data_IF_448264861243
#
_entry.id   IF_448264861243
#
_cell.length_a   1.000
_cell.length_b   1.000
_cell.length_c   1.000
_cell.angle_alpha   90.00
_cell.angle_beta   90.00
_cell.angle_gamma   90.00
#
_symmetry.space_group_name_H-M   'P 1'
#
loop_
_entity.id
_entity.type
_entity.pdbx_description
1 polymer ?
#
# COMPACT_ATOMS: atom_id res chain seq x y z
N UNK A 1 9.42 7.58 -5.10
CA UNK A 1 10.32 6.69 -3.57
C UNK A 1 10.33 7.99 -2.86
N UNK A 2 9.11 8.33 -1.67
CA UNK A 2 8.89 8.99 -0.77
C UNK A 2 9.83 8.26 0.41
N UNK A 3 11.30 9.17 0.36
CA UNK A 3 11.79 8.40 1.60
C UNK A 3 11.42 8.58 2.71
N UNK A 4 11.92 7.33 3.94
CA UNK A 4 11.62 7.40 5.40
C UNK A 4 12.38 8.32 5.49
N UNK A 5 12.43 9.12 6.50
CA UNK A 5 12.86 10.17 7.04
C UNK A 5 13.24 11.38 6.45
N UNK A 6 13.15 11.65 5.07
CA UNK A 6 13.30 13.17 4.47
C UNK A 6 12.28 13.42 4.09
N UNK A 7 11.33 14.07 4.72
CA UNK A 7 10.39 15.38 4.39
C UNK A 7 10.97 16.27 3.35
N UNK A 8 10.45 16.38 2.22
CA UNK A 8 10.62 16.81 1.44
C UNK A 8 9.91 18.43 1.92
N UNK A 9 10.89 19.78 2.33
CA UNK A 9 10.66 20.86 2.73
C UNK A 9 9.10 21.28 1.97
N UNK A 10 8.51 20.88 2.56
CA UNK A 10 6.90 21.67 2.39
C UNK A 10 6.23 21.37 3.65
N UNK A 11 6.70 22.65 4.59
CA UNK A 11 5.47 22.61 5.83
C UNK A 11 4.02 21.79 5.77
N UNK A 12 3.61 20.86 5.94
CA UNK A 12 2.74 20.10 6.03
C UNK A 12 2.77 19.38 7.50
N UNK A 13 2.58 19.91 8.68
CA UNK A 13 2.75 19.01 9.81
C UNK A 13 1.73 18.28 10.15
N UNK A 14 2.64 17.02 9.92
CA UNK A 14 1.47 15.75 9.69
C UNK A 14 1.98 15.48 11.94
N UNK A 15 0.62 14.80 12.19
CA UNK A 15 0.80 14.61 13.37
C UNK A 15 1.87 13.51 14.00
N UNK A 16 2.17 13.70 14.87
CA UNK A 16 3.82 12.18 15.07
C UNK A 16 3.03 10.99 15.42
N UNK A 17 1.96 10.64 15.34
CA UNK A 17 1.04 9.35 15.34
C UNK A 17 1.40 8.42 14.12
N UNK A 18 1.36 9.48 12.54
CA UNK A 18 1.37 9.37 11.55
C UNK A 18 3.27 8.81 10.92
N UNK A 19 4.13 9.23 12.08
CA UNK A 19 5.15 8.67 11.99
C UNK A 19 5.66 7.41 12.56
N UNK A 20 6.23 6.42 11.49
CA UNK A 20 6.84 5.09 11.99
C UNK A 20 7.66 5.05 13.19
N UNK A 21 8.35 6.65 13.31
CA UNK A 21 9.47 6.97 14.21
C UNK A 21 8.50 7.31 15.31
N UNK A 22 7.64 7.72 15.81
CA UNK A 22 6.92 7.64 16.57
C UNK A 22 6.56 6.12 17.37
N UNK A 23 6.15 5.27 17.01
CA UNK A 23 5.74 4.38 17.26
C UNK A 23 6.93 3.66 17.75
N UNK A 24 8.33 3.47 16.91
CA UNK A 24 9.33 3.09 17.19
C UNK A 24 9.68 3.22 18.47
N UNK A 25 9.72 4.76 18.93
CA UNK A 25 10.39 5.30 19.72
C UNK A 25 9.43 4.77 21.29
N UNK A 26 7.82 4.60 20.85
CA UNK A 26 6.72 4.16 21.54
C UNK A 26 7.29 3.32 22.60
N UNK A 27 7.42 2.23 21.71
CA UNK A 27 8.07 0.53 22.09
C UNK A 27 9.57 -0.05 21.98
N UNK A 28 9.82 1.14 22.26
CA UNK A 28 11.63 0.84 22.37
C UNK A 28 12.01 -0.13 23.29
N UNK A 29 13.05 -1.16 22.27
CA UNK A 29 13.18 -2.00 22.77
C UNK A 29 12.46 -3.25 23.05
N UNK A 30 10.93 -3.63 22.60
CA UNK A 30 10.09 -4.32 22.66
C UNK A 30 9.68 -4.49 20.90
N UNK A 31 10.48 -5.26 19.79
CA UNK A 31 10.17 -5.43 18.52
C UNK A 31 10.62 -7.06 18.35
N UNK A 32 9.84 -7.82 17.20
CA UNK A 32 10.15 -8.51 17.03
C UNK A 32 9.59 -9.12 15.28
N UNK A 33 10.17 -9.44 14.61
CA UNK A 33 10.16 -9.57 12.95
C UNK A 33 9.51 -10.96 13.28
N UNK A 34 8.51 -11.39 12.33
CA UNK A 34 7.97 -12.64 12.17
C UNK A 34 7.27 -12.30 10.52
N UNK A 35 7.11 -13.61 10.49
CA UNK A 35 6.52 -14.11 8.57
C UNK A 35 4.72 -13.20 8.43
N UNK A 36 4.69 -12.47 7.61
CA UNK A 36 3.51 -12.04 6.91
C UNK A 36 2.32 -12.78 7.25
N UNK A 37 1.20 -13.22 7.92
CA UNK A 37 0.44 -14.14 7.82
C UNK A 37 -0.47 -13.93 6.62
N UNK A 38 -1.03 -12.98 5.85
CA UNK A 38 -1.22 -12.64 4.58
C UNK A 38 -0.48 -13.28 3.33
N UNK A 39 0.64 -13.32 3.54
CA UNK A 39 1.38 -14.42 2.50
C UNK A 39 1.57 -15.53 2.57
N UNK A 40 2.19 -16.00 3.88
CA UNK A 40 1.87 -17.63 4.41
C UNK A 40 0.69 -17.80 3.51
N UNK A 41 -0.08 -17.08 3.86
CA UNK A 41 -2.31 -17.73 3.50
C UNK A 41 -2.00 -17.78 2.71
N UNK A 42 -1.41 -17.18 1.25
CA UNK A 42 -1.84 -17.30 0.00
C UNK A 42 -0.80 -18.08 -0.36
N UNK A 43 0.03 -18.24 0.26
CA UNK A 43 0.99 -19.60 -0.61
C UNK A 43 0.77 -20.61 -0.10
N UNK A 44 -0.25 -20.86 0.91
CA UNK A 44 -0.73 -22.28 0.89
C UNK A 44 -2.05 -22.50 0.23
N UNK A 45 -2.49 -21.47 -0.17
CA UNK A 45 -3.42 -21.44 -1.03
C UNK A 45 -3.17 -21.63 -2.74
N UNK A 46 -2.06 -21.97 -2.87
CA UNK A 46 -1.10 -21.20 -4.32
C UNK A 46 -1.69 -20.52 -5.28
N UNK A 47 -2.08 -19.20 -4.17
CA UNK A 47 -1.91 -18.06 -5.12
C UNK A 47 -0.63 -17.10 -4.61
N UNK A 48 0.80 -17.35 -4.13
CA UNK A 48 1.65 -16.57 -4.09
C UNK A 48 2.03 -15.90 -5.17
N UNK A 49 2.52 -14.52 -4.58
CA UNK A 49 2.91 -13.31 -6.50
C UNK A 49 4.47 -13.36 -6.24
N UNK A 50 5.33 -14.88 -5.30
CA UNK A 50 6.44 -15.05 -5.68
C UNK A 50 7.40 -14.29 -4.79
N UNK A 51 6.86 -13.56 -3.93
CA UNK A 51 7.28 -12.98 -2.58
C UNK A 51 7.98 -13.18 -1.16
N UNK A 52 8.79 -13.73 -0.75
CA UNK A 52 8.71 -14.61 0.61
C UNK A 52 8.13 -14.08 2.01
N UNK A 53 7.70 -14.88 2.61
CA UNK A 53 6.81 -14.68 3.82
C UNK A 53 7.41 -14.22 4.80
N UNK A 54 8.99 -14.07 4.70
CA UNK A 54 9.81 -13.53 6.12
C UNK A 54 9.59 -12.35 6.10
N UNK A 55 9.93 -12.33 7.79
CA UNK A 55 10.30 -10.71 8.69
C UNK A 55 9.44 -9.27 8.01
N UNK A 56 8.09 -9.88 7.57
CA UNK A 56 7.43 -8.40 6.79
C UNK A 56 6.31 -7.84 8.14
N UNK A 57 6.11 -8.85 9.20
CA UNK A 57 5.27 -8.27 10.10
C UNK A 57 6.34 -7.87 10.89
N UNK A 58 6.35 -6.79 11.87
CA UNK A 58 6.70 -6.36 12.95
C UNK A 58 5.87 -6.02 14.14
N UNK A 59 5.78 -7.20 15.01
CA UNK A 59 5.26 -6.68 16.30
C UNK A 59 5.79 -6.09 17.15
N UNK A 60 5.18 -5.01 17.96
CA UNK A 60 5.60 -4.37 19.01
C UNK A 60 5.20 -4.50 20.05
N UNK A 61 5.12 -4.12 21.52
CA UNK A 61 5.07 -4.56 22.84
C UNK A 61 4.49 -5.54 23.03
N UNK A 62 3.74 -5.92 23.40
CA UNK A 62 2.70 -7.25 23.63
C UNK A 62 2.62 -8.29 22.67
N UNK A 63 2.69 -6.91 21.46
CA UNK A 63 2.30 -8.38 20.06
C UNK A 63 3.76 -8.58 19.78
N UNK A 64 4.82 -8.05 20.77
CA UNK A 64 6.42 -8.63 20.04
C UNK A 64 6.51 -9.70 20.78
N UNK A 65 6.17 -9.91 22.24
CA UNK A 65 6.42 -10.78 22.87
C UNK A 65 5.56 -11.87 22.87
N UNK A 66 4.53 -11.68 21.93
CA UNK A 66 3.42 -13.08 21.59
C UNK A 66 4.02 -13.56 20.53
N UNK A 67 4.62 -13.02 19.44
CA UNK A 67 4.94 -13.04 18.55
C UNK A 67 6.31 -14.80 18.75
N UNK A 68 7.03 -13.94 19.15
CA UNK A 68 7.86 -15.70 19.91
C UNK A 68 8.05 -15.86 20.90
N UNK A 69 6.90 -15.73 21.70
CA UNK A 69 6.52 -16.93 22.60
C UNK A 69 5.43 -17.83 22.24
N UNK A 70 4.65 -17.67 21.26
CA UNK A 70 3.72 -18.59 21.20
C UNK A 70 4.13 -19.22 19.69
N UNK A 71 5.50 -19.36 19.67
CA UNK A 71 6.31 -20.43 18.40
C UNK A 71 5.89 -20.09 16.57
N UNK A 72 5.14 -18.70 16.54
CA UNK A 72 5.35 -18.68 15.33
C UNK A 72 6.18 -18.22 14.13
N UNK A 73 7.19 -18.44 14.60
CA UNK A 73 8.35 -18.16 14.33
C UNK A 73 8.80 -16.51 13.67
N UNK A 74 8.23 -16.40 15.00
CA UNK A 74 8.76 -14.94 15.56
C UNK A 74 10.46 -14.92 16.04
N UNK A 75 10.91 -13.63 16.20
CA UNK A 75 12.51 -13.30 16.55
C UNK A 75 12.01 -12.23 16.90
N UNK A 76 12.64 -11.86 18.08
CA UNK A 76 13.23 -10.26 18.60
C UNK A 76 14.26 -9.63 18.00
N UNK A 77 14.00 -8.30 17.36
CA UNK A 77 15.16 -7.65 16.55
C UNK A 77 15.36 -6.33 17.35
N UNK A 78 16.51 -5.97 16.95
CA UNK A 78 16.83 -4.32 17.39
C UNK A 78 15.92 -3.26 17.00
N UNK A 79 16.39 -2.02 16.96
CA UNK A 79 15.87 -1.33 15.91
C UNK A 79 16.41 -0.79 14.40
N UNK A 80 17.62 -0.81 14.34
CA UNK A 80 18.60 -1.52 13.68
C UNK A 80 18.03 -2.15 12.38
N UNK A 81 17.86 -3.26 12.77
CA UNK A 81 17.34 -4.62 12.04
C UNK A 81 16.05 -4.26 11.74
N UNK A 82 14.68 -3.75 12.49
CA UNK A 82 13.61 -2.51 12.24
C UNK A 82 13.47 -2.12 10.32
N UNK A 83 14.73 -1.26 11.21
CA UNK A 83 15.02 0.26 9.76
C UNK A 83 15.30 -0.74 8.48
N UNK A 84 16.04 -1.90 8.67
CA UNK A 84 16.67 -2.30 7.42
C UNK A 84 15.58 -3.17 7.00
N UNK A 85 14.88 -3.93 7.39
CA UNK A 85 13.24 -4.22 6.93
C UNK A 85 12.73 -3.28 6.04
N UNK A 86 12.00 -2.12 7.17
CA UNK A 86 11.03 -0.83 6.92
C UNK A 86 12.15 -0.12 5.23
N UNK A 87 12.84 0.17 5.58
CA UNK A 87 14.05 -0.10 3.96
C UNK A 87 13.85 -0.96 3.12
N UNK A 88 13.90 -2.07 3.24
CA UNK A 88 14.02 -3.35 2.17
C UNK A 88 12.77 -3.39 1.93
N UNK A 89 11.53 -3.20 2.66
CA UNK A 89 10.13 -3.11 1.96
C UNK A 89 9.81 -2.25 0.93
N UNK A 90 10.21 -0.41 1.52
CA UNK A 90 10.26 0.42 0.16
C UNK A 90 10.91 0.32 -1.05
N UNK A 91 12.24 -0.60 -1.04
CA UNK A 91 12.69 -0.67 -2.11
C UNK A 91 12.14 -1.48 -3.12
N UNK A 92 11.14 -2.32 -2.40
CA UNK A 92 10.65 -3.13 -2.77
C UNK A 92 8.68 -2.70 -3.66
N UNK A 93 8.56 -1.72 -3.25
CA UNK A 93 7.56 -0.78 -2.91
C UNK A 93 6.15 -1.07 -2.35
N UNK A 94 6.45 -1.67 -1.05
CA UNK A 94 5.47 -2.15 -0.02
C UNK A 94 5.43 -0.73 0.58
N UNK A 95 3.84 -1.05 0.88
CA UNK A 95 3.06 0.05 1.73
C UNK A 95 3.54 -0.78 3.31
N UNK A 96 3.64 0.30 4.12
CA UNK A 96 4.01 0.65 5.54
C UNK A 96 2.37 0.53 5.75
N UNK A 97 1.75 0.16 7.30
CA UNK A 97 0.39 -0.57 7.36
C UNK A 97 1.10 -0.65 9.11
N UNK A 98 -0.11 0.47 9.90
CA UNK A 98 -0.32 0.56 11.22
C UNK A 98 -1.21 0.03 11.52
N UNK A 99 -1.86 -0.83 12.75
CA UNK A 99 -2.81 -1.10 12.96
C UNK A 99 -3.29 -0.74 14.53
N UNK A 100 -4.28 0.45 14.45
CA UNK A 100 -4.83 1.49 15.28
C UNK A 100 -6.07 0.68 16.06
N UNK A 101 -6.94 -0.15 15.76
CA UNK A 101 -8.25 -0.69 15.78
C UNK A 101 -8.20 -0.57 17.57
N UNK A 102 -6.92 -0.84 18.24
CA UNK A 102 -7.35 -0.74 19.93
C UNK A 102 -6.99 0.51 20.60
N UNK A 103 -7.36 1.47 19.46
CA UNK A 103 -7.13 3.16 20.19
C UNK A 103 -6.20 3.85 19.59
N UNK A 104 -6.55 5.10 19.65
CA UNK A 104 -5.07 5.85 18.96
C UNK A 104 -4.18 5.76 19.70
N UNK A 105 -3.58 5.31 20.68
CA UNK A 105 -2.31 5.35 21.25
C UNK A 105 -1.69 4.04 21.58
N UNK A 106 -2.50 3.06 20.85
CA UNK A 106 -2.00 1.59 20.98
C UNK A 106 -2.09 1.43 19.13
N UNK A 107 -0.76 0.51 19.22
CA UNK A 107 -1.01 -0.58 17.43
C UNK A 107 -0.14 -1.42 18.26
N UNK A 108 0.06 -2.60 17.54
CA UNK A 108 0.40 -4.35 17.42
C UNK A 108 1.32 -4.57 16.70
N UNK A 109 1.08 -3.53 15.14
CA UNK A 109 2.33 -4.40 14.54
C UNK A 109 2.57 -3.35 13.67
N UNK A 110 3.37 -3.45 13.01
CA UNK A 110 3.68 -2.39 11.75
C UNK A 110 3.88 -3.28 10.20
N UNK A 111 3.33 -3.22 9.61
CA UNK A 111 2.87 -4.38 8.40
C UNK A 111 3.22 -3.49 7.52
N UNK A 112 4.43 -4.44 6.17
CA UNK A 112 5.28 -4.32 5.13
C UNK A 112 4.13 -4.42 4.27
N UNK A 113 3.13 -4.20 3.56
CA UNK A 113 2.46 -4.92 2.64
C UNK A 113 2.66 -4.92 1.28
N UNK A 114 2.48 -5.74 0.79
CA UNK A 114 2.20 -6.17 -0.96
C UNK A 114 0.79 -5.95 -1.36
N UNK A 115 0.23 -4.89 -1.96
CA UNK A 115 -0.77 -4.74 -2.41
C UNK A 115 -1.66 -5.82 -3.30
N UNK A 116 -0.88 -6.55 -3.55
CA UNK A 116 -1.39 -7.83 -4.36
C UNK A 116 -2.08 -9.21 -3.88
N UNK A 117 -1.53 -9.25 -2.25
CA UNK A 117 -1.34 -9.90 -1.39
C UNK A 117 -2.07 -9.83 0.58
N UNK A 118 -1.89 -8.65 0.76
CA UNK A 118 -2.55 -8.20 1.96
C UNK A 118 -3.88 -8.14 2.24
N UNK A 119 -4.32 -8.95 3.08
CA UNK A 119 -5.88 -8.90 3.85
C UNK A 119 -5.96 -7.51 4.16
N UNK A 120 -5.23 -6.69 4.53
CA UNK A 120 -5.56 -5.53 4.84
C UNK A 120 -6.29 -4.17 4.17
N UNK A 121 -5.13 -4.27 2.89
CA UNK A 121 -5.30 -3.70 2.28
C UNK A 121 -6.53 -3.77 0.85
N UNK A 122 -6.73 -5.42 0.56
CA UNK A 122 -7.92 -6.17 0.13
C UNK A 122 -9.09 -5.11 0.21
N UNK A 123 -9.89 -5.15 1.57
CA UNK A 123 -10.91 -4.59 2.24
C UNK A 123 -11.12 -3.24 1.54
N UNK A 124 -10.11 -2.16 1.43
CA UNK A 124 -10.15 -0.95 0.35
C UNK A 124 -10.14 -1.31 -1.05
N UNK A 125 -9.66 -2.67 -1.62
CA UNK A 125 -9.33 -2.64 -2.95
C UNK A 125 -10.70 -3.31 -3.20
N UNK A 126 -11.45 -4.21 -2.93
CA UNK A 126 -12.29 -4.99 -2.76
C UNK A 126 -13.51 -3.98 -3.00
N UNK A 127 -14.01 -3.70 -1.57
CA UNK A 127 -15.06 -2.87 -1.85
C UNK A 127 -15.08 -1.01 -1.52
N UNK A 128 -14.40 -0.69 -2.19
CA UNK A 128 -13.48 0.82 -2.90
C UNK A 128 -13.75 1.34 -1.24
N UNK A 129 -13.12 0.83 -0.51
CA UNK A 129 -13.68 1.48 1.26
C UNK A 129 -12.07 2.78 1.78
N UNK A 130 -11.76 3.44 1.22
CA UNK A 130 -10.73 4.40 1.36
C UNK A 130 -10.46 4.51 2.81
N UNK A 131 -11.83 4.61 3.71
CA UNK A 131 -11.28 5.07 5.03
C UNK A 131 -10.83 3.87 6.02
N UNK A 132 -10.30 2.68 5.18
CA UNK A 132 -9.99 2.04 5.94
C UNK A 132 -8.75 1.34 5.90
N UNK A 133 -7.92 2.28 5.18
CA UNK A 133 -6.49 1.89 4.63
C UNK A 133 -6.25 3.34 4.17
N UNK A 134 -6.28 4.26 4.83
CA UNK A 134 -6.07 6.16 4.42
C UNK A 134 -5.04 6.10 4.58
N UNK A 135 -4.06 7.30 4.02
CA UNK A 135 -3.01 8.19 4.55
C UNK A 135 -3.14 9.45 4.95
N UNK A 136 -2.31 9.68 5.87
CA UNK A 136 -3.08 10.96 5.98
C UNK A 136 -2.45 12.18 5.08
N UNK A 137 -1.16 11.62 4.01
CA UNK A 137 -0.97 12.18 2.99
C UNK A 137 -1.54 11.93 1.71
N UNK A 138 -2.37 12.94 0.89
CA UNK A 138 -2.62 12.93 -0.44
C UNK A 138 -2.23 13.39 -1.72
N UNK A 139 -1.59 12.63 -2.37
CA UNK A 139 -0.55 13.34 -3.44
C UNK A 139 -1.68 13.92 -4.54
N UNK A 140 -1.07 15.08 -4.91
CA UNK A 140 -2.13 16.13 -5.98
C UNK A 140 -1.09 16.47 -7.27
N UNK A 141 -1.62 16.21 -8.12
CA UNK A 141 -1.02 16.57 -9.26
C UNK A 141 -1.52 17.90 -10.17
N UNK A 142 -1.04 18.67 -10.29
CA UNK A 142 -1.01 20.13 -10.61
C UNK A 142 -0.99 19.96 -12.12
N UNK A 143 -1.80 19.88 -12.58
CA UNK A 143 -1.92 19.67 -14.50
C UNK A 143 -1.06 20.11 -15.18
N UNK A 144 -0.91 22.02 -14.62
CA UNK A 144 -0.02 22.68 -15.48
C UNK A 144 1.69 21.82 -15.84
N UNK A 145 2.48 21.37 -14.78
CA UNK A 145 3.17 21.29 -14.08
C UNK A 145 3.60 19.59 -14.53
N UNK A 146 2.19 18.62 -14.84
CA UNK A 146 2.47 17.94 -15.01
C UNK A 146 3.10 17.36 -16.67
N UNK A 147 4.05 17.08 -16.92
CA UNK A 147 4.96 16.71 -18.19
C UNK A 147 4.25 14.81 -18.60
N UNK A 148 3.19 14.23 -17.87
CA UNK A 148 2.40 13.45 -18.24
C UNK A 148 4.00 11.53 -18.41
N UNK A 149 4.53 11.97 -17.53
CA UNK A 149 6.48 10.84 -17.48
C UNK A 149 5.35 9.56 -17.01
N UNK A 150 4.38 9.66 -16.41
CA UNK A 150 3.70 8.39 -16.12
C UNK A 150 4.66 7.78 -15.35
N UNK A 151 5.83 8.38 -14.04
CA UNK A 151 6.01 7.76 -12.32
C UNK A 151 4.83 7.79 -11.71
N UNK A 152 4.21 8.52 -11.25
CA UNK A 152 2.98 8.34 -10.45
C UNK A 152 2.29 7.35 -10.65
N UNK A 153 2.21 6.68 -11.77
CA UNK A 153 1.27 5.59 -12.16
C UNK A 153 2.14 4.05 -11.53
N UNK A 154 3.01 4.17 -12.38
CA UNK A 154 3.79 2.51 -12.22
C UNK A 154 3.89 2.51 -10.36
N UNK A 155 4.72 3.87 -9.82
CA UNK A 155 5.09 3.29 -8.30
C UNK A 155 2.92 3.34 -7.15
N UNK A 156 2.30 3.74 -8.21
CA UNK A 156 0.94 3.60 -7.30
C UNK A 156 0.72 2.28 -6.35
N UNK A 157 0.94 1.94 -5.67
CA UNK A 157 0.42 0.32 -4.73
C UNK A 157 -1.30 0.14 -5.04
N UNK A 158 -1.75 1.49 -5.05
CA UNK A 158 -3.45 1.59 -4.23
C UNK A 158 -3.91 1.33 -6.09
N UNK A 159 -3.31 1.89 -7.03
CA UNK A 159 -4.07 1.80 -8.64
C UNK A 159 -5.09 3.46 -8.43
N UNK A 160 -4.59 4.04 -7.51
CA UNK A 160 -5.09 5.60 -7.37
C UNK A 160 -5.18 6.71 -8.04
N UNK A 161 -4.11 6.64 -9.33
CA UNK A 161 -3.53 7.29 -10.25
C UNK A 161 -3.64 6.83 -11.72
N UNK A 162 -4.22 7.28 -12.72
CA UNK A 162 -3.93 7.02 -13.94
C UNK A 162 -3.65 7.71 -15.34
N UNK A 163 -2.69 7.36 -15.86
CA UNK A 163 -2.92 8.53 -16.97
C UNK A 163 -3.67 8.99 -17.93
N UNK A 164 -4.08 10.28 -18.13
CA UNK A 164 -4.82 10.18 -19.04
C UNK A 164 -4.18 11.15 -19.94
N UNK A 165 -5.07 12.18 -20.91
CA UNK A 165 -4.78 12.71 -22.27
C UNK A 165 -4.10 14.26 -21.64
N UNK A 166 -3.03 14.68 -21.98
CA UNK A 166 -2.17 15.37 -22.01
C UNK A 166 -2.11 16.34 -23.26
N UNK A 167 -2.43 15.95 -24.40
CA UNK A 167 -2.32 16.44 -25.63
C UNK A 167 -3.84 16.97 -26.02
N UNK A 168 -3.70 18.31 -26.79
CA UNK A 168 -4.76 18.85 -26.97
C UNK A 168 -5.81 18.33 -27.82
N UNK A 169 -6.48 18.18 -27.34
CA UNK A 169 -7.55 16.92 -28.42
C UNK A 169 -8.76 17.88 -28.73
N UNK A 170 -9.05 17.55 -30.33
CA UNK A 170 -9.90 18.42 -30.80
C UNK A 170 -11.27 18.93 -30.48
N UNK A 171 -11.69 18.22 -29.12
CA UNK A 171 -13.12 18.36 -28.50
C UNK A 171 -13.03 18.90 -27.06
N UNK A 172 -11.86 19.57 -26.94
CA UNK A 172 -10.71 20.31 -25.56
C UNK A 172 -10.62 19.05 -24.75
N UNK A 173 -11.05 19.59 -23.36
CA UNK A 173 -10.48 18.46 -22.19
C UNK A 173 -10.80 17.39 -21.56
N UNK A 174 -10.90 16.08 -21.67
CA UNK A 174 -11.23 15.15 -20.86
C UNK A 174 -11.68 15.01 -19.74
N UNK A 175 -12.49 14.88 -19.85
CA UNK A 175 -13.11 14.26 -17.81
C UNK A 175 -13.49 12.88 -17.98
N UNK A 176 -12.38 12.15 -16.72
CA UNK A 176 -12.80 11.24 -16.41
C UNK A 176 -13.94 10.95 -15.35
N UNK A 177 -14.16 9.62 -15.44
CA UNK A 177 -15.49 9.45 -14.24
C UNK A 177 -14.48 9.29 -12.87
N UNK A 178 -15.02 9.65 -11.98
CA UNK A 178 -14.45 9.07 -10.78
C UNK A 178 -15.36 7.94 -10.32
N UNK A 179 -14.99 6.98 -9.19
CA UNK A 179 -15.35 5.93 -8.75
C UNK A 179 -16.20 6.25 -7.89
N UNK A 180 -17.91 5.42 -7.85
CA UNK A 180 -18.75 6.12 -6.67
C UNK A 180 -18.33 5.20 -5.37
N UNK A 181 -18.24 5.89 -4.32
CA UNK A 181 -18.14 5.99 -2.88
C UNK A 181 -18.90 4.99 -2.38
N UNK A 182 -19.03 3.57 -1.59
CA UNK A 182 -19.49 3.51 -0.39
C UNK A 182 -20.69 4.16 0.04
N UNK A 183 -20.36 5.10 1.21
CA UNK A 183 -20.79 6.31 1.64
C UNK A 183 -21.90 6.96 1.07
N UNK A 184 -22.32 6.86 -0.43
CA UNK A 184 -23.40 7.39 -1.00
C UNK A 184 -24.33 6.67 -1.62
N UNK A 185 -24.24 5.01 -1.75
CA UNK A 185 -25.04 4.22 -2.27
C UNK A 185 -24.81 2.60 -1.39
N UNK A 186 -26.01 1.85 -1.74
CA UNK A 186 -25.75 0.54 -1.30
C UNK A 186 -24.11 -0.16 -1.83
N UNK A 187 -24.02 -1.00 -1.46
CA UNK A 187 -22.92 -1.96 -1.56
C UNK A 187 -23.45 -2.73 -2.17
N UNK A 188 -24.04 -3.50 -3.19
CA UNK A 188 -23.90 -4.47 -3.83
C UNK A 188 -22.60 -5.76 -4.03
N UNK A 189 -23.11 -6.73 -4.46
CA UNK A 189 -22.48 -7.41 -5.12
C UNK A 189 -21.56 -6.68 -6.29
N UNK A 190 -22.23 -6.67 -7.21
CA UNK A 190 -22.30 -6.22 -8.34
C UNK A 190 -21.29 -5.06 -8.09
N UNK A 191 -20.89 -4.07 -7.42
CA UNK A 191 -19.79 -3.23 -6.95
C UNK A 191 -18.53 -4.00 -6.44
N UNK A 192 -18.50 -5.10 -6.06
CA UNK A 192 -17.42 -5.37 -5.44
C UNK A 192 -16.45 -6.06 -6.94
N UNK A 193 -15.07 -5.45 -6.53
CA UNK A 193 -14.21 -5.81 -7.16
C UNK A 193 -12.89 -6.64 -7.06
N UNK A 194 -13.55 -8.00 -7.65
CA UNK A 194 -13.69 -9.70 -7.39
C UNK A 194 -11.83 -9.87 -7.98
N UNK A 195 -11.48 -8.69 -9.43
CA UNK A 195 -10.60 -8.91 -9.63
C UNK A 195 -9.67 -7.45 -9.43
N UNK A 196 -9.39 -7.08 -8.24
CA UNK A 196 -8.71 -5.76 -7.81
C UNK A 196 -7.08 -6.41 -7.71
N UNK A 197 -7.02 -7.77 -7.64
CA UNK A 197 -5.33 -7.77 -7.85
C UNK A 197 -4.66 -7.38 -9.54
N UNK A 198 -5.85 -7.27 -10.59
CA UNK A 198 -5.35 -7.18 -11.38
C UNK A 198 -5.88 -6.00 -12.24
N UNK A 199 -6.56 -5.41 -11.62
CA UNK A 199 -7.11 -4.14 -12.61
C UNK A 199 -6.81 -3.02 -11.75
N UNK A 200 -6.73 -3.45 -10.07
CA UNK A 200 -6.64 -2.41 -9.51
C UNK A 200 -5.13 -1.21 -10.32
N UNK A 201 -4.44 -1.72 -10.85
CA UNK A 201 -2.65 -1.43 -11.28
C UNK A 201 -3.11 -0.86 -12.82
N UNK A 202 -4.02 -0.58 -13.34
CA UNK A 202 -4.48 -0.32 -14.86
C UNK A 202 -4.19 0.96 -14.65
N UNK A 203 -2.66 1.58 -15.07
CA UNK A 203 -2.19 2.77 -15.09
C UNK A 203 -2.38 3.51 -16.35
N UNK A 204 -2.97 3.21 -17.51
CA UNK A 204 -3.46 4.20 -18.58
C UNK A 204 -4.79 4.31 -18.84
N UNK A 205 -5.69 5.14 -19.18
CA UNK A 205 -6.57 5.31 -19.56
C UNK A 205 -6.55 4.90 -21.03
N UNK A 206 -7.60 4.70 -21.91
CA UNK A 206 -7.14 4.36 -23.58
C UNK A 206 -6.42 5.28 -23.95
N UNK A 207 -7.32 7.07 -23.72
CA UNK A 207 -6.65 8.23 -24.54
C UNK A 207 -5.58 8.76 -23.57
N UNK A 208 -4.76 8.14 -22.61
CA UNK A 208 -3.41 7.98 -22.53
C UNK A 208 -2.05 8.60 -23.15
N UNK A 209 -1.34 9.59 -22.92
CA UNK A 209 -0.87 9.94 -23.81
C UNK A 209 0.46 9.79 -23.52
N UNK A 210 1.15 9.13 -22.91
CA UNK A 210 2.57 8.13 -22.71
C UNK A 210 2.31 6.34 -23.52
N UNK A 211 3.25 6.84 -24.94
CA UNK A 211 2.90 5.43 -25.65
C UNK A 211 3.67 4.39 -25.32
N UNK A 212 4.83 4.97 -24.50
CA UNK A 212 5.97 3.63 -23.36
C UNK A 212 4.60 2.90 -22.17
N UNK A 213 3.68 3.81 -22.15
CA UNK A 213 2.36 3.36 -20.90
C UNK A 213 1.38 2.74 -21.36
N UNK A 214 0.98 2.47 -22.25
CA UNK A 214 0.00 1.61 -22.89
C UNK A 214 -0.57 0.65 -21.90
N UNK A 215 -1.76 0.57 -21.78
CA UNK A 215 -2.02 -0.57 -21.22
C UNK A 215 -1.23 -2.18 -21.39
N UNK A 216 -0.49 -2.16 -20.87
CA UNK A 216 -0.01 -3.67 -21.09
C UNK A 216 -0.50 -4.36 -20.00
N UNK A 217 -1.02 -5.30 -19.71
CA UNK A 217 -1.53 -6.05 -19.16
C UNK A 217 -0.50 -5.86 -17.44
N UNK A 218 -0.96 -5.89 -16.57
CA UNK A 218 -0.22 -5.64 -15.40
C UNK A 218 0.37 -6.86 -15.56
N UNK A 219 1.66 -6.47 -14.77
CA UNK A 219 2.86 -7.72 -14.82
C UNK A 219 2.46 -9.08 -14.20
N UNK A 220 2.52 -10.18 -15.17
CA UNK A 220 2.11 -11.02 -15.38
C UNK A 220 0.88 -11.36 -14.51
N UNK A 221 -0.53 -11.79 -14.46
CA UNK A 221 -1.10 -12.66 -13.34
C UNK A 221 -0.36 -13.43 -12.42
N UNK A 222 -0.09 -13.57 -10.79
CA UNK A 222 0.68 -14.25 -10.47
C UNK A 222 -0.58 -15.98 -10.50
N UNK A 223 0.09 -16.35 -11.68
CA UNK A 223 -0.39 -17.49 -12.01
C UNK A 223 0.79 -18.78 -11.46
N UNK A 224 0.42 -18.77 -10.54
CA UNK A 224 1.42 -20.29 -9.95
C UNK A 224 1.72 -21.40 -11.32
N UNK A 225 2.80 -21.74 -11.31
CA UNK A 225 2.66 -22.87 -12.35
C UNK A 225 2.34 -23.68 -11.31
#
# INVERSE_FOLDING_TARGET
MIPVEKAIELENQSIDIEHISHWLKKYEGKYAAAPCSCRMSRQILGESCGDDPENWCIGVGDMADYAVQTNKDGRYVTYEEVMEILKRAEDNGFVHQITNIDGKNKIFAICNCNANTCYGLRTSQLFNTPNLSRSAYVARVEEKDCVACGRCVEFCPAGAVRLGQKLCTKDGHIVYSKQELPDNVKWELEKWNEGYRENSRINCYDTGTAPCRRPVLPILPCRAT
#
